data_IF_550233299176
#
_entry.id   IF_550233299176
#
_cell.length_a   1.000
_cell.length_b   1.000
_cell.length_c   1.000
_cell.angle_alpha   90.00
_cell.angle_beta   90.00
_cell.angle_gamma   90.00
#
_symmetry.space_group_name_H-M   'P 1'
#
loop_
_entity.id
_entity.type
_entity.pdbx_description
1 polymer ?
#
# COMPACT_ATOMS: atom_id res chain seq x y z
N UNK A 1 0.49 11.28 11.51
CA UNK A 1 -0.88 10.79 11.08
C UNK A 1 -1.50 9.52 11.01
N UNK A 2 -1.88 8.90 12.29
CA UNK A 2 -1.88 7.95 12.01
C UNK A 2 -3.82 7.03 12.15
N UNK A 3 -3.76 5.97 11.24
CA UNK A 3 -5.34 5.40 11.40
C UNK A 3 -5.92 6.59 11.33
N UNK A 4 -6.10 7.04 10.37
CA UNK A 4 -7.37 8.01 9.76
C UNK A 4 -6.94 8.58 8.61
N UNK A 5 -8.47 9.35 8.01
CA UNK A 5 -8.16 10.20 6.64
C UNK A 5 -7.92 11.65 7.15
N UNK A 6 -7.14 12.27 6.23
CA UNK A 6 -6.20 13.59 6.37
C UNK A 6 -6.76 14.09 4.46
N UNK A 7 -7.31 15.03 4.70
CA UNK A 7 -7.57 16.36 3.40
C UNK A 7 -7.28 17.30 3.91
N UNK A 8 -6.12 18.07 3.22
CA UNK A 8 -5.79 19.49 3.27
C UNK A 8 -5.12 19.65 2.00
N UNK A 9 -5.64 20.91 1.87
CA UNK A 9 -6.03 21.97 0.49
C UNK A 9 -5.77 23.27 1.14
N UNK A 10 -4.57 24.18 0.10
CA UNK A 10 -4.37 25.62 0.68
C UNK A 10 -3.66 25.51 -0.83
N UNK A 11 -3.61 26.94 -0.64
CA UNK A 11 -2.84 27.84 -1.85
C UNK A 11 -1.56 28.35 -1.29
N UNK A 12 -1.01 27.49 -0.44
CA UNK A 12 0.39 28.00 -0.12
C UNK A 12 1.17 26.42 0.31
N UNK A 13 0.78 25.43 1.23
CA UNK A 13 1.00 24.50 1.29
C UNK A 13 -0.23 23.36 1.79
N UNK A 14 -0.34 22.25 1.45
CA UNK A 14 -1.09 21.34 1.97
C UNK A 14 -0.92 20.09 3.23
N UNK A 15 0.17 20.12 3.07
CA UNK A 15 0.60 20.01 4.40
C UNK A 15 2.43 20.47 4.68
N UNK A 16 2.84 20.93 5.52
CA UNK A 16 4.19 21.53 6.09
C UNK A 16 4.23 21.55 7.69
N UNK A 17 5.65 21.36 7.81
CA UNK A 17 6.38 21.54 8.72
C UNK A 17 6.98 23.23 9.21
N UNK A 18 7.71 23.59 10.08
CA UNK A 18 9.01 24.58 10.12
C UNK A 18 9.75 24.71 9.38
N UNK A 19 9.91 24.71 8.35
CA UNK A 19 11.31 25.22 8.43
C UNK A 19 12.17 24.39 7.41
N UNK A 20 11.60 22.60 7.70
CA UNK A 20 12.63 21.92 7.05
C UNK A 20 13.73 20.87 7.74
N UNK A 21 13.68 21.40 8.88
CA UNK A 21 15.63 21.09 9.78
C UNK A 21 14.92 20.28 11.11
N UNK A 22 14.20 20.06 11.57
CA UNK A 22 14.01 19.50 12.56
C UNK A 22 12.30 18.71 13.02
N UNK A 23 11.67 18.90 11.78
CA UNK A 23 10.37 18.10 11.81
C UNK A 23 10.11 16.92 11.22
N UNK A 24 9.81 15.89 11.63
CA UNK A 24 9.44 14.89 11.19
C UNK A 24 8.16 14.52 10.80
N UNK A 25 7.80 13.74 9.99
CA UNK A 25 6.36 13.77 9.58
C UNK A 25 6.28 12.20 9.51
N UNK A 26 5.39 11.68 9.77
CA UNK A 26 4.92 10.13 10.09
C UNK A 26 3.40 9.94 10.16
N UNK A 27 3.30 9.09 8.99
CA UNK A 27 2.01 9.19 8.18
C UNK A 27 2.15 7.08 8.31
N UNK A 28 0.68 6.80 9.26
CA UNK A 28 1.26 5.23 9.71
C UNK A 28 -0.66 5.04 9.17
N UNK A 29 -0.36 4.12 8.36
CA UNK A 29 -2.11 2.84 8.33
C UNK A 29 -2.94 3.77 7.73
N UNK A 30 -3.11 5.02 6.94
CA UNK A 30 -3.61 6.22 6.91
C UNK A 30 -3.61 6.94 5.27
N UNK A 31 -4.77 7.19 5.39
CA UNK A 31 -5.32 7.76 4.04
C UNK A 31 -4.85 8.95 4.07
N UNK A 32 -4.18 9.81 2.99
CA UNK A 32 -3.66 11.42 2.74
C UNK A 32 -3.82 12.01 1.31
N UNK A 33 -4.63 12.87 1.89
CA UNK A 33 -4.22 13.65 0.34
C UNK A 33 -4.16 14.94 0.41
N UNK A 34 -3.41 15.95 0.17
CA UNK A 34 -2.65 17.14 0.07
C UNK A 34 -2.31 17.74 -0.64
N UNK A 35 -2.56 19.45 -1.03
CA UNK A 35 -2.97 20.15 -2.33
C UNK A 35 -2.19 21.46 -1.67
N UNK A 36 -0.95 21.55 -2.35
CA UNK A 36 -0.76 23.42 -1.90
C UNK A 36 0.14 23.40 -3.41
N UNK A 37 -0.49 24.50 -3.49
CA UNK A 37 -0.07 25.25 -4.99
C UNK A 37 0.68 26.15 -5.21
N UNK A 38 1.09 26.66 -4.13
CA UNK A 38 2.82 27.74 -4.10
C UNK A 38 3.71 26.80 -3.60
N UNK A 39 4.01 26.18 -2.65
CA UNK A 39 5.07 25.94 -2.21
C UNK A 39 5.83 24.06 -2.51
N UNK A 40 4.30 23.54 -1.90
CA UNK A 40 4.45 22.07 -2.32
C UNK A 40 3.39 21.95 -1.48
N UNK A 41 2.96 20.79 -1.56
CA UNK A 41 1.28 19.48 -1.57
C UNK A 41 2.15 18.90 -0.26
N UNK A 42 3.09 18.37 0.33
CA UNK A 42 3.78 18.25 1.52
C UNK A 42 5.30 18.52 1.50
N UNK A 43 5.77 19.32 2.24
CA UNK A 43 6.85 20.14 2.15
C UNK A 43 7.09 20.66 3.51
N UNK A 44 8.73 20.95 3.77
CA UNK A 44 9.09 21.65 4.87
C UNK A 44 9.54 20.58 5.95
N UNK A 45 9.50 19.47 5.66
CA UNK A 45 9.87 18.38 6.97
C UNK A 45 11.40 18.25 7.01
N UNK A 46 12.28 17.62 7.77
CA UNK A 46 13.63 16.64 7.80
C UNK A 46 13.34 15.30 7.23
N UNK A 47 12.56 14.94 7.29
CA UNK A 47 11.78 12.98 6.78
C UNK A 47 10.19 12.85 6.77
N UNK A 48 10.26 11.99 6.01
CA UNK A 48 8.95 11.67 5.50
C UNK A 48 9.09 9.93 5.93
N UNK A 49 8.31 9.61 6.97
CA UNK A 49 8.13 8.24 7.43
C UNK A 49 6.95 7.91 6.77
N UNK A 50 6.88 6.56 5.95
CA UNK A 50 5.59 5.86 5.57
C UNK A 50 5.22 4.45 6.10
N UNK A 51 4.49 3.90 7.07
CA UNK A 51 4.09 2.94 7.62
C UNK A 51 2.89 2.14 7.22
N UNK A 52 3.05 1.10 6.63
CA UNK A 52 1.38 0.86 5.75
C UNK A 52 0.55 1.34 4.90
N UNK A 53 1.71 2.55 4.40
CA UNK A 53 1.03 3.34 3.71
C UNK A 53 1.96 3.70 2.32
N UNK A 54 1.53 4.05 1.19
CA UNK A 54 2.38 4.71 0.10
C UNK A 54 2.00 5.73 -1.01
N UNK A 55 2.81 6.31 -0.95
CA UNK A 55 2.32 7.78 -2.26
C UNK A 55 1.99 6.84 -3.51
N UNK A 56 0.69 7.66 -4.08
CA UNK A 56 0.23 6.92 -4.85
C UNK A 56 -0.44 7.64 -6.06
N UNK A 57 0.06 8.94 -6.06
CA UNK A 57 -0.15 10.07 -6.72
C UNK A 57 0.73 11.77 -6.35
N UNK A 58 1.30 12.40 -7.08
CA UNK A 58 1.53 11.72 -8.77
C UNK A 58 2.33 10.17 -8.47
N UNK A 59 2.20 9.35 -9.48
CA UNK A 59 2.87 8.11 -9.70
C UNK A 59 4.69 8.43 -9.99
N UNK A 60 5.01 8.25 -8.94
CA UNK A 60 6.81 8.64 -9.17
C UNK A 60 7.72 9.44 -8.07
N UNK A 61 6.40 9.95 -7.70
CA UNK A 61 6.61 11.52 -6.60
C UNK A 61 7.52 10.02 -5.34
N UNK A 62 8.85 11.17 -4.55
CA UNK A 62 9.27 10.53 -3.50
C UNK A 62 10.03 11.90 -2.88
N UNK A 63 10.11 11.22 -1.42
CA UNK A 63 10.50 12.31 -0.56
C UNK A 63 11.89 12.51 -0.53
N UNK A 64 12.24 13.56 -1.26
CA UNK A 64 13.98 14.58 -1.04
C UNK A 64 13.99 15.09 0.42
N UNK A 65 14.91 14.54 0.78
CA UNK A 65 15.53 15.15 2.10
C UNK A 65 16.12 16.36 1.71
N UNK A 66 16.78 17.12 0.62
CA UNK A 66 17.20 18.16 0.43
C UNK A 66 16.50 19.22 -0.17
N UNK A 67 15.44 18.53 -0.52
CA UNK A 67 14.38 19.47 -1.02
C UNK A 67 13.55 19.57 0.44
N UNK A 68 13.18 19.41 1.25
CA UNK A 68 12.13 19.13 2.67
C UNK A 68 10.87 18.60 1.75
N UNK A 69 10.85 17.53 1.18
CA UNK A 69 9.39 17.63 0.89
C UNK A 69 9.50 16.57 -0.10
N UNK A 70 7.87 16.83 -1.04
CA UNK A 70 7.79 15.00 -1.93
C UNK A 70 7.78 15.81 -3.32
N UNK A 71 8.61 15.51 -3.73
CA UNK A 71 9.11 15.84 -5.15
C UNK A 71 8.58 14.64 -6.62
N UNK A 72 8.31 15.14 -7.41
CA UNK A 72 8.42 14.64 -8.70
C UNK A 72 9.56 14.95 -9.52
N UNK A 73 10.34 14.32 -10.03
CA UNK A 73 11.41 14.71 -11.09
C UNK A 73 12.30 15.88 -10.55
N UNK A 74 12.65 15.84 -8.97
CA UNK A 74 13.30 16.68 -8.81
C UNK A 74 12.82 18.04 -8.63
N UNK A 75 11.16 18.35 -8.45
CA UNK A 75 10.67 19.23 -8.31
C UNK A 75 9.32 19.16 -7.53
N UNK A 76 9.47 20.02 -6.41
CA UNK A 76 8.72 20.06 -5.35
C UNK A 76 6.71 19.38 -5.88
N UNK A 77 6.39 18.91 -5.76
CA UNK A 77 5.33 18.78 -5.87
C UNK A 77 4.15 20.07 -5.62
N UNK A 78 3.08 20.46 -6.47
CA UNK A 78 2.58 21.97 -6.28
C UNK A 78 1.36 21.02 -7.01
N UNK A 79 0.53 20.11 -7.11
CA UNK A 79 -0.61 19.45 -7.53
C UNK A 79 -1.09 18.31 -6.02
N UNK A 80 -2.44 17.53 -6.50
CA UNK A 80 -2.64 16.61 -5.07
C UNK A 80 -1.93 15.61 -5.48
N UNK A 81 -1.30 15.32 -3.86
CA UNK A 81 -0.80 14.57 -3.43
C UNK A 81 -1.37 13.47 -2.97
N UNK A 82 -1.37 11.94 -3.15
CA UNK A 82 -2.70 11.06 -2.51
C UNK A 82 -1.92 10.19 -1.86
N UNK A 83 -1.84 9.77 -0.65
CA UNK A 83 -0.92 8.16 0.05
C UNK A 83 -2.12 7.76 0.59
N UNK A 84 -2.01 6.36 0.18
CA UNK A 84 -3.11 5.51 0.52
C UNK A 84 -2.50 4.10 1.34
N UNK A 85 -3.74 4.15 2.19
CA UNK A 85 -3.42 2.96 3.14
C UNK A 85 -2.83 1.79 2.53
N UNK A 86 -2.30 0.72 2.21
CA UNK A 86 -1.85 -0.38 1.78
C UNK A 86 -3.08 -1.78 2.36
N UNK A 87 -3.63 -2.10 1.45
CA UNK A 87 -4.80 -3.16 2.11
C UNK A 87 -4.22 -4.22 3.07
N UNK A 88 -4.78 -4.15 4.01
CA UNK A 88 -4.19 -5.05 5.50
C UNK A 88 -4.15 -6.32 5.18
N UNK A 89 -2.97 -7.26 4.94
CA UNK A 89 -3.36 -8.75 4.90
C UNK A 89 -3.52 -9.50 3.82
N UNK A 90 -3.95 -8.11 2.84
CA UNK A 90 -4.24 -8.74 1.19
C UNK A 90 -3.20 -8.34 0.53
N UNK A 91 -2.30 -7.84 0.82
CA UNK A 91 -0.99 -7.45 0.02
C UNK A 91 -0.14 -8.82 0.04
N UNK A 92 -0.06 -9.54 0.69
CA UNK A 92 1.13 -10.43 0.49
C UNK A 92 0.92 -11.67 0.10
N UNK A 93 -0.87 -11.95 -0.12
CA UNK A 93 -1.54 -12.91 -1.18
C UNK A 93 -1.20 -12.44 -2.43
N UNK A 94 -1.51 -11.44 -2.76
CA UNK A 94 -1.53 -10.72 -4.39
C UNK A 94 -0.70 -11.03 -5.06
N UNK A 95 1.14 -11.38 -4.10
CA UNK A 95 1.95 -11.32 -4.98
C UNK A 95 1.90 -13.26 -5.31
N UNK A 96 1.19 -13.81 -4.72
CA UNK A 96 1.46 -14.87 -4.74
C UNK A 96 0.20 -16.03 -5.80
N UNK A 97 0.45 -15.91 -6.91
CA UNK A 97 -0.21 -17.04 -8.22
C UNK A 97 -0.22 -18.20 -8.05
N UNK A 98 0.85 -18.80 -7.06
CA UNK A 98 1.67 -19.82 -7.03
C UNK A 98 1.59 -20.34 -5.73
N UNK A 99 0.41 -19.78 -4.65
CA UNK A 99 0.44 -20.47 -3.87
C UNK A 99 -0.66 -22.54 -4.23
N UNK A 100 0.11 -23.20 -3.63
CA UNK A 100 -0.40 -24.49 -3.75
C UNK A 100 -2.03 -25.07 -3.27
N UNK A 101 -2.41 -25.37 -4.16
CA UNK A 101 -3.80 -25.64 -3.97
C UNK A 101 -4.00 -26.43 -2.53
N UNK A 102 -5.05 -26.15 -1.97
CA UNK A 102 -5.25 -26.53 -0.70
C UNK A 102 -5.98 -28.02 -0.84
N UNK A 103 -6.02 -29.22 -0.83
CA UNK A 103 -6.06 -30.28 -1.31
C UNK A 103 -6.81 -31.27 -0.27
N UNK A 104 -8.38 -31.66 0.13
CA UNK A 104 -8.55 -32.20 1.33
C UNK A 104 -9.90 -33.57 0.68
N UNK A 105 -9.28 -34.50 1.12
CA UNK A 105 -10.18 -36.12 0.92
C UNK A 105 -11.23 -35.38 1.90
N UNK A 106 -12.63 -36.05 1.26
CA UNK A 106 -14.02 -36.02 1.47
C UNK A 106 -13.80 -36.48 3.43
N UNK A 107 -12.79 -37.25 3.88
CA UNK A 107 -12.52 -37.32 5.14
C UNK A 107 -12.12 -36.07 5.69
N UNK A 108 -11.60 -35.11 5.48
CA UNK A 108 -11.15 -34.16 5.66
C UNK A 108 -9.32 -34.08 5.93
N UNK A 109 -8.57 -35.36 5.42
CA UNK A 109 -7.53 -35.25 5.25
C UNK A 109 -6.63 -34.23 4.18
N UNK A 110 -5.56 -33.58 4.65
CA UNK A 110 -4.79 -32.80 3.50
C UNK A 110 -4.22 -33.53 2.72
N UNK A 111 -4.10 -33.77 1.38
CA UNK A 111 -3.47 -34.14 0.61
C UNK A 111 -2.81 -33.74 0.07
N UNK A 112 -0.95 -33.67 -0.25
CA UNK A 112 -0.05 -33.45 -0.74
C UNK A 112 -0.52 -33.91 -2.50
N UNK A 113 0.64 -32.86 -3.25
CA UNK A 113 0.89 -32.83 -4.77
C UNK A 113 -0.52 -32.57 -5.72
N UNK A 114 -0.32 -32.39 -6.90
CA UNK A 114 -1.47 -32.31 -7.71
C UNK A 114 -2.56 -32.77 -7.98
N UNK A 115 -3.68 -32.02 -8.42
CA UNK A 115 -5.29 -32.83 -8.36
C UNK A 115 -4.91 -33.62 -9.37
N UNK A 116 -4.36 -33.27 -10.44
CA UNK A 116 -4.65 -34.10 -11.99
C UNK A 116 -3.64 -35.58 -11.30
N UNK A 117 -3.05 -35.61 -10.22
CA UNK A 117 -2.02 -37.02 -10.12
C UNK A 117 -3.05 -37.95 -8.68
N UNK A 118 -4.00 -37.30 -8.42
CA UNK A 118 -4.70 -37.74 -7.40
C UNK A 118 -5.71 -39.28 -8.08
N UNK A 119 -6.05 -40.02 -7.45
CA UNK A 119 -7.06 -40.90 -8.18
C UNK A 119 -8.28 -40.71 -8.05
N UNK A 120 -9.30 -41.22 -9.03
CA UNK A 120 -10.85 -40.88 -9.03
C UNK A 120 -11.07 -41.25 -7.88
N UNK A 121 -12.04 -40.17 -7.51
CA UNK A 121 -12.75 -39.87 -6.56
C UNK A 121 -13.19 -38.27 -5.86
N UNK A 122 -14.24 -37.88 -5.10
CA UNK A 122 -14.37 -36.64 -4.91
C UNK A 122 -13.52 -36.27 -3.28
N UNK A 123 -13.30 -34.90 -3.54
CA UNK A 123 -11.90 -34.02 -3.41
C UNK A 123 -12.44 -32.50 -3.13
N UNK A 124 -12.12 -31.75 -1.66
CA UNK A 124 -12.16 -30.81 -1.30
C UNK A 124 -10.89 -30.01 -1.92
N UNK A 125 -11.03 -29.23 -2.73
CA UNK A 125 -9.89 -28.15 -3.70
C UNK A 125 -10.56 -26.24 -2.97
N UNK A 126 -9.46 -26.15 -2.34
CA UNK A 126 -9.76 -24.74 -2.53
C UNK A 126 -10.75 -24.19 -1.69
N UNK A 127 -11.53 -24.87 -0.72
CA UNK A 127 -13.02 -25.26 0.02
C UNK A 127 -14.08 -25.74 -0.56
N UNK A 128 -13.63 -26.10 -2.07
CA UNK A 128 -14.99 -26.24 -2.85
C UNK A 128 -15.11 -28.11 -3.44
N UNK A 129 -15.94 -28.83 -3.36
CA UNK A 129 -16.43 -30.23 -3.51
C UNK A 129 -15.94 -29.98 -5.28
N UNK A 130 -14.71 -31.42 -5.39
CA UNK A 130 -14.51 -31.27 -7.03
C UNK A 130 -14.54 -33.01 -7.04
N UNK A 131 -15.47 -33.36 -7.95
CA UNK A 131 -15.66 -34.92 -8.45
C UNK A 131 -14.39 -35.18 -9.29
N UNK A 132 -13.22 -36.17 -9.25
CA UNK A 132 -12.65 -36.23 -10.39
C UNK A 132 -13.35 -37.88 -11.25
N UNK A 133 -13.44 -37.22 -12.07
CA UNK A 133 -13.62 -38.95 -13.09
C UNK A 133 -12.51 -39.88 -13.22
#
# INVERSE_FOLDING_TARGET
IDNCTVNAESTVYGIAGDGGEKEHLTIKNADVTAIGTQYGSVSDFASLTLIGCNVVQPEGATFDPAKHGIVLNGDPVKTKVTIKKDPTGISAATAEPTVPQSIYSVSGVRLSGEFKNLPKGVYIVNGRKVVKP
#
